data_IF_255791366998
#
_entry.id   IF_255791366998
#
_cell.length_a   1.000
_cell.length_b   1.000
_cell.length_c   1.000
_cell.angle_alpha   90.00
_cell.angle_beta   90.00
_cell.angle_gamma   90.00
#
_symmetry.space_group_name_H-M   'P 1'
#
loop_
_entity.id
_entity.type
_entity.pdbx_description
1 polymer ?
#
# COMPACT_ATOMS: atom_id res chain seq x y z
N UNK A 1 -10.88 14.39 -11.51
CA UNK A 1 -9.56 14.33 -11.45
C UNK A 1 -8.90 13.19 -10.12
N UNK A 2 -9.58 12.22 -9.66
CA UNK A 2 -8.90 11.67 -8.56
C UNK A 2 -7.70 11.71 -8.61
N UNK A 3 -7.04 10.89 -7.22
CA UNK A 3 -5.96 10.63 -7.16
C UNK A 3 -5.35 9.48 -7.89
N UNK A 4 -3.95 9.13 -8.59
CA UNK A 4 -4.20 8.21 -9.55
C UNK A 4 -3.51 7.11 -8.94
N UNK A 5 -2.81 7.40 -7.57
CA UNK A 5 -2.63 5.56 -7.25
C UNK A 5 -3.32 5.51 -5.68
N UNK A 6 -4.08 4.25 -6.30
CA UNK A 6 -4.88 3.84 -5.10
C UNK A 6 -4.41 3.31 -3.72
N UNK A 7 -4.94 3.17 -2.69
CA UNK A 7 -5.27 2.46 -1.25
C UNK A 7 -3.80 2.76 -0.74
N UNK A 8 -3.47 4.36 -0.84
CA UNK A 8 -2.50 4.88 -0.13
C UNK A 8 -1.07 5.07 -0.92
N UNK A 9 -1.16 4.91 -1.72
CA UNK A 9 -0.01 4.84 -2.49
C UNK A 9 0.31 6.17 -2.73
N UNK A 10 1.70 6.54 -3.15
CA UNK A 10 1.67 7.74 -2.86
C UNK A 10 2.82 7.87 -4.45
N UNK A 11 2.27 8.87 -5.36
CA UNK A 11 2.96 9.43 -6.30
C UNK A 11 4.31 10.30 -6.69
N UNK A 12 4.85 9.37 -7.52
CA UNK A 12 6.67 10.32 -7.82
C UNK A 12 6.13 10.62 -9.06
N UNK A 13 6.65 11.83 -9.61
CA UNK A 13 6.92 12.30 -10.53
C UNK A 13 8.04 12.64 -10.89
N UNK A 14 8.42 12.37 -12.07
CA UNK A 14 9.89 12.38 -12.55
C UNK A 14 10.53 12.61 -14.58
N UNK A 15 11.48 13.01 -14.58
CA UNK A 15 11.82 12.90 -16.00
C UNK A 15 12.18 11.46 -16.60
N UNK A 16 11.85 10.86 -17.76
CA UNK A 16 12.75 9.91 -18.24
C UNK A 16 13.90 10.35 -19.10
N UNK A 17 14.64 9.63 -19.42
CA UNK A 17 16.21 10.06 -20.37
C UNK A 17 16.07 10.58 -21.10
N UNK A 18 15.00 11.03 -22.13
CA UNK A 18 14.28 11.95 -23.09
C UNK A 18 14.01 13.05 -22.73
N UNK A 19 13.89 13.53 -21.44
CA UNK A 19 13.02 14.52 -20.68
C UNK A 19 11.52 14.69 -20.96
N UNK A 20 11.23 13.33 -20.79
CA UNK A 20 9.55 12.94 -21.28
C UNK A 20 8.60 13.06 -19.63
N UNK A 21 8.40 13.66 -19.45
CA UNK A 21 7.43 13.46 -17.89
C UNK A 21 6.76 12.66 -17.82
N UNK A 22 7.19 11.79 -16.68
CA UNK A 22 7.06 10.20 -16.49
C UNK A 22 5.98 10.46 -14.40
N UNK A 23 5.52 9.30 -14.55
CA UNK A 23 5.31 9.48 -13.30
C UNK A 23 4.64 7.49 -12.46
N UNK A 24 5.17 7.68 -11.06
CA UNK A 24 5.47 5.96 -10.98
C UNK A 24 4.62 6.17 -9.69
N UNK A 25 3.86 4.69 -9.25
CA UNK A 25 3.11 5.06 -7.60
C UNK A 25 4.14 3.94 -6.76
N UNK A 26 4.31 4.70 -5.67
CA UNK A 26 4.82 3.83 -4.82
C UNK A 26 3.54 3.23 -3.85
N UNK A 27 3.85 1.70 -3.64
CA UNK A 27 2.66 1.39 -2.89
C UNK A 27 3.14 0.49 -1.84
N UNK A 28 2.23 0.75 -0.85
CA UNK A 28 2.40 0.35 0.36
C UNK A 28 2.46 -1.10 0.80
N UNK A 29 2.77 -1.57 1.85
CA UNK A 29 2.91 -2.92 1.82
C UNK A 29 1.61 -3.65 1.70
N UNK A 30 1.55 -4.58 0.92
CA UNK A 30 0.04 -5.23 0.96
C UNK A 30 -0.38 -4.73 -0.12
N UNK A 31 -0.27 -4.04 -1.06
CA UNK A 31 -0.88 -3.29 -2.72
C UNK A 31 0.64 -3.27 -3.70
N UNK A 32 0.10 -3.92 -4.82
CA UNK A 32 0.74 -4.18 -5.75
C UNK A 32 0.44 -3.64 -6.74
N UNK A 33 0.65 -3.67 -8.55
CA UNK A 33 0.73 -3.37 -9.74
C UNK A 33 0.83 -1.89 -9.91
N UNK A 34 0.53 -1.10 -11.01
CA UNK A 34 1.51 0.34 -11.55
C UNK A 34 0.80 1.33 -10.98
N UNK A 35 -0.32 1.47 -10.54
CA UNK A 35 -1.21 2.11 -9.37
C UNK A 35 -1.78 2.17 -7.91
N UNK A 36 -1.25 0.73 -7.61
CA UNK A 36 -1.25 -0.30 -6.51
C UNK A 36 -2.91 -0.51 -6.19
N UNK A 37 -3.34 -0.68 -7.35
CA UNK A 37 -4.52 -1.35 -7.70
C UNK A 37 -5.34 -2.50 -6.68
N UNK A 38 -3.99 -3.43 -6.95
CA UNK A 38 -4.00 -5.12 -6.87
C UNK A 38 -3.43 -5.16 -5.12
N UNK A 39 -4.58 -5.72 -4.07
CA UNK A 39 -4.37 -6.43 -3.13
C UNK A 39 -3.71 -7.66 -2.96
N UNK A 40 -1.96 -7.57 -2.05
CA UNK A 40 -1.42 -8.21 -1.99
C UNK A 40 -1.89 -9.65 -1.07
N UNK A 41 -1.81 -10.47 -1.19
CA UNK A 41 -1.98 -11.55 0.00
C UNK A 41 -1.03 -11.58 1.29
N UNK A 42 -1.84 -11.31 2.80
CA UNK A 42 -0.66 -10.92 3.64
C UNK A 42 -1.38 -11.49 5.13
N UNK A 43 -0.64 -10.88 6.21
CA UNK A 43 -0.92 -11.72 7.61
C UNK A 43 -2.15 -10.86 7.87
N UNK A 44 -2.93 -10.13 7.47
CA UNK A 44 -3.57 -9.00 8.26
C UNK A 44 -4.71 -9.98 7.95
N UNK A 45 -4.54 -10.46 6.66
CA UNK A 45 -6.47 -10.76 5.68
C UNK A 45 -7.29 -11.91 6.05
N UNK A 46 -6.08 -12.63 7.31
CA UNK A 46 -7.36 -13.56 8.06
C UNK A 46 -7.45 -12.55 9.45
N UNK A 47 -7.88 -11.13 9.53
CA UNK A 47 -8.12 -10.68 10.50
C UNK A 47 -7.25 -11.54 12.50
N UNK A 48 -6.19 -11.19 11.96
CA UNK A 48 -5.35 -11.88 13.43
C UNK A 48 -5.63 -10.90 14.72
N UNK A 49 -6.16 -9.63 14.51
CA UNK A 49 -5.75 -8.62 16.08
C UNK A 49 -7.63 -8.76 16.34
N UNK A 50 -7.52 -9.35 16.99
CA UNK A 50 -8.91 -9.18 17.93
C UNK A 50 -9.34 -7.90 18.81
N UNK A 51 -10.38 -8.31 19.39
CA UNK A 51 -11.27 -7.23 20.28
C UNK A 51 -11.43 -5.97 18.61
N UNK A 52 -11.34 -5.90 17.66
CA UNK A 52 -10.98 -4.69 16.67
C UNK A 52 -9.89 -3.69 17.00
N UNK A 53 -8.93 -4.70 17.36
CA UNK A 53 -7.79 -4.35 16.77
C UNK A 53 -7.68 -4.26 15.56
N UNK A 54 -6.28 -2.77 15.36
CA UNK A 54 -5.75 -2.40 14.18
C UNK A 54 -4.81 -3.37 13.79
N UNK A 55 -4.57 -3.94 12.76
CA UNK A 55 -3.88 -4.99 11.67
C UNK A 55 -2.76 -3.91 11.33
N UNK A 56 -1.58 -3.92 11.94
CA UNK A 56 -0.40 -2.80 11.14
C UNK A 56 0.49 -3.99 10.38
N UNK A 57 0.98 -4.08 9.02
CA UNK A 57 1.99 -4.99 8.31
C UNK A 57 3.22 -3.94 8.54
N UNK A 58 4.18 -4.79 8.95
CA UNK A 58 5.41 -4.17 8.79
C UNK A 58 5.59 -5.21 7.59
N UNK A 59 5.81 -6.25 6.78
CA UNK A 59 6.11 -6.79 6.25
C UNK A 59 4.60 -7.89 5.77
N UNK A 60 4.98 -8.17 4.29
CA UNK A 60 3.66 -9.39 4.03
C UNK A 60 3.47 -10.60 4.98
N UNK A 61 4.53 -10.64 5.93
CA UNK A 61 4.33 -11.70 6.87
C UNK A 61 4.35 -11.51 8.16
N UNK A 62 4.39 -10.10 8.33
CA UNK A 62 4.45 -9.85 9.76
C UNK A 62 3.75 -8.35 10.03
N UNK A 63 3.31 -8.79 10.95
CA UNK A 63 2.44 -7.32 11.59
C UNK A 63 2.34 -7.52 13.20
N UNK A 64 1.92 -6.34 13.39
CA UNK A 64 1.45 -5.99 15.08
C UNK A 64 0.26 -5.43 14.95
N UNK A 65 -0.90 -6.06 15.87
CA UNK A 65 -1.53 -5.53 16.31
C UNK A 65 -2.11 -3.96 17.82
N UNK A 66 -2.30 -3.15 16.91
CA UNK A 66 -2.54 -1.89 17.84
C UNK A 66 -4.24 -1.96 18.51
N UNK A 67 -4.22 -2.14 19.87
CA UNK A 67 -5.96 -1.81 20.38
C UNK A 67 -6.49 -1.65 19.98
N UNK A 68 -7.86 -1.05 19.45
CA UNK A 68 -8.92 -0.18 19.43
C UNK A 68 -9.17 0.62 21.01
N UNK A 69 -8.80 1.75 21.27
CA UNK A 69 -9.66 2.73 22.10
C UNK A 69 -10.65 2.36 22.62
#
# INVERSE_FOLDING_TARGET
PGPRCHNGGTCKVGLSPKNVPTFSCVCPIGYSASLCEIAVPNSCDSNPCHNGGICNLHKLDNYTCTCAV
#
